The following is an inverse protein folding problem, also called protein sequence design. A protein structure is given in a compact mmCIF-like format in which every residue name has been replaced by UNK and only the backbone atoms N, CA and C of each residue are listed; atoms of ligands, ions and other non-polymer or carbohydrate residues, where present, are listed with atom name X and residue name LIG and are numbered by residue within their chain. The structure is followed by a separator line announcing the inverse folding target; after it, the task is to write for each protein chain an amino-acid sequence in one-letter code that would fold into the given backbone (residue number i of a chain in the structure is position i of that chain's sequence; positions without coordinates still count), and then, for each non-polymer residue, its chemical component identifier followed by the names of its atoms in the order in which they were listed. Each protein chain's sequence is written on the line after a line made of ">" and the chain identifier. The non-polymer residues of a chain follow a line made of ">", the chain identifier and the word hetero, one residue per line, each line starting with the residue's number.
data_IF_655283157240
#
_entry.id   IF_655283157240
#
_cell.length_a   1.000
_cell.length_b   1.000
_cell.length_c   1.000
_cell.angle_alpha   90.00
_cell.angle_beta   90.00
_cell.angle_gamma   90.00
#
_symmetry.space_group_name_H-M   'P 1'
#
loop_
_entity.id
_entity.type
_entity.pdbx_description
1 polymer ?
#
# COMPACT_ATOMS: atom_id res chain seq x y z
N UNK A 1 -20.36 -33.13 -3.93
CA UNK A 1 -20.48 -32.54 -4.95
C UNK A 1 -22.25 -32.68 -5.31
N UNK A 2 -22.80 -31.23 -5.27
CA UNK A 2 -23.71 -31.71 -6.21
C UNK A 2 -22.97 -30.21 -7.61
N UNK A 3 -23.40 -30.26 -8.73
CA UNK A 3 -23.47 -29.42 -9.93
C UNK A 3 -21.94 -28.59 -10.16
N UNK A 4 -20.80 -29.13 -11.11
CA UNK A 4 -20.78 -28.62 -12.13
C UNK A 4 -21.27 -27.99 -13.29
N UNK A 5 -21.93 -27.05 -12.90
CA UNK A 5 -22.36 -26.23 -13.90
C UNK A 5 -21.48 -24.23 -13.82
N UNK A 6 -20.82 -24.38 -15.25
CA UNK A 6 -20.15 -23.17 -15.41
C UNK A 6 -20.80 -22.15 -15.80
N UNK A 7 -20.49 -21.67 -14.77
CA UNK A 7 -21.28 -19.90 -14.50
C UNK A 7 -19.89 -19.37 -14.66
N UNK A 8 -19.57 -18.48 -15.93
CA UNK A 8 -18.50 -17.85 -16.28
C UNK A 8 -18.70 -16.37 -15.42
N UNK A 9 -18.34 -16.77 -13.91
CA UNK A 9 -18.49 -15.10 -13.19
C UNK A 9 -17.13 -14.34 -13.71
N UNK A 10 -17.57 -13.48 -14.19
CA UNK A 10 -16.78 -11.92 -14.38
C UNK A 10 -16.69 -11.31 -13.14
N UNK A 11 -15.48 -10.82 -12.85
CA UNK A 11 -14.96 -9.52 -11.70
C UNK A 11 -16.21 -8.51 -11.71
N UNK A 12 -16.75 -8.14 -12.78
CA UNK A 12 -18.16 -7.51 -12.53
C UNK A 12 -19.36 -8.03 -11.93
N UNK A 13 -19.55 -8.85 -12.04
CA UNK A 13 -20.62 -9.83 -10.87
C UNK A 13 -20.21 -10.73 -10.10
N UNK A 14 -18.80 -10.96 -9.56
CA UNK A 14 -18.42 -11.31 -8.57
C UNK A 14 -18.07 -10.07 -7.22
N UNK A 15 -17.57 -8.68 -7.82
CA UNK A 15 -17.55 -8.13 -7.14
C UNK A 15 -18.47 -6.59 -7.41
N UNK A 16 -18.59 -5.78 -8.23
CA UNK A 16 -18.94 -4.61 -8.88
C UNK A 16 -21.03 -4.71 -8.75
N UNK A 17 -21.16 -5.62 -9.09
CA UNK A 17 -22.67 -5.95 -8.48
C UNK A 17 -23.31 -6.22 -7.32
N UNK A 18 -22.34 -6.67 -6.79
CA UNK A 18 -22.71 -6.99 -5.40
C UNK A 18 -22.49 -5.80 -4.35
N UNK A 19 -21.81 -4.76 -5.08
CA UNK A 19 -21.64 -3.64 -4.14
C UNK A 19 -23.27 -2.19 -5.07
N UNK A 20 -23.87 -1.84 -3.67
CA UNK A 20 -25.02 -0.89 -4.30
C UNK A 20 -24.50 0.28 -4.89
N UNK A 21 -25.48 1.32 -5.70
CA UNK A 21 -24.79 2.52 -5.65
C UNK A 21 -25.10 3.38 -4.09
N UNK A 22 -26.23 2.77 -3.20
CA UNK A 22 -26.28 3.50 -1.81
C UNK A 22 -24.44 3.37 -0.89
N UNK A 23 -23.85 2.28 -1.57
CA UNK A 23 -22.43 1.52 -1.06
C UNK A 23 -21.50 2.64 -1.02
N UNK A 24 -21.24 2.93 -2.97
CA UNK A 24 -20.79 3.80 -3.74
C UNK A 24 -20.70 5.33 -3.17
N UNK A 25 -21.92 5.59 -3.15
CA UNK A 25 -21.87 7.21 -2.11
C UNK A 25 -21.49 7.71 -0.92
N UNK A 26 -21.24 5.80 -0.24
CA UNK A 26 -20.97 5.86 1.05
C UNK A 26 -19.25 5.56 0.97
N UNK A 27 -18.66 4.98 0.09
CA UNK A 27 -17.11 5.02 -0.62
C UNK A 27 -16.91 6.60 -0.86
N UNK A 28 -17.36 7.26 -1.75
CA UNK A 28 -17.25 8.82 -2.15
C UNK A 28 -17.32 10.18 -1.17
N UNK A 29 -18.18 9.90 -0.17
CA UNK A 29 -18.01 10.32 1.20
C UNK A 29 -16.97 10.49 2.26
N UNK A 30 -16.75 8.77 2.29
CA UNK A 30 -15.49 8.86 3.15
C UNK A 30 -14.44 9.54 2.42
N UNK A 31 -13.98 8.90 1.14
CA UNK A 31 -12.73 9.57 0.05
C UNK A 31 -12.95 10.94 -0.22
N UNK A 32 -14.26 11.60 0.24
CA UNK A 32 -13.81 13.27 0.08
C UNK A 32 -13.54 13.76 1.66
N UNK A 33 -13.65 12.98 2.28
CA UNK A 33 -13.77 13.05 4.27
C UNK A 33 -11.93 12.88 4.04
N UNK A 34 -11.74 12.22 3.78
CA UNK A 34 -10.46 11.50 3.47
C UNK A 34 -9.09 12.62 2.70
N UNK A 35 -9.65 12.89 1.76
CA UNK A 35 -9.12 14.28 1.01
C UNK A 35 -9.05 15.41 1.46
N UNK A 36 -10.15 15.50 2.36
CA UNK A 36 -10.17 17.40 2.79
C UNK A 36 -9.04 17.34 4.53
N UNK A 37 -9.18 15.82 5.06
CA UNK A 37 -8.81 15.84 6.17
C UNK A 37 -7.44 15.66 6.39
N UNK A 38 -6.88 14.83 4.47
CA UNK A 38 -5.31 15.03 4.70
C UNK A 38 -4.69 15.99 3.91
N UNK A 39 -5.44 17.36 2.94
CA UNK A 39 -4.91 18.11 2.30
C UNK A 39 -4.96 19.91 3.55
N UNK A 40 -5.78 19.33 4.34
CA UNK A 40 -5.87 20.22 5.24
C UNK A 40 -4.83 20.63 5.74
N UNK A 41 -3.93 19.98 6.47
CA UNK A 41 -2.42 20.70 7.01
C UNK A 41 -1.47 20.96 6.23
N UNK A 42 -1.42 19.95 4.65
CA UNK A 42 -0.84 21.07 3.86
C UNK A 42 -1.05 22.29 3.18
N UNK A 43 -2.08 22.53 3.34
CA UNK A 43 -3.20 24.18 2.88
C UNK A 43 -2.79 24.93 3.97
N UNK A 44 -2.63 24.56 5.34
CA UNK A 44 -2.41 25.54 6.36
C UNK A 44 -0.94 25.83 6.16
N UNK A 45 -0.22 25.09 6.34
CA UNK A 45 1.46 25.04 5.69
C UNK A 45 1.76 26.22 4.95
N UNK A 46 0.81 26.07 3.29
CA UNK A 46 1.08 27.14 2.59
C UNK A 46 0.77 28.34 2.63
N UNK A 47 -0.32 28.80 3.75
CA UNK A 47 -1.34 30.10 4.41
C UNK A 47 -0.48 30.49 4.90
N UNK A 48 0.26 29.81 6.25
CA UNK A 48 0.30 30.46 7.10
C UNK A 48 2.19 30.46 7.30
N UNK A 49 2.83 30.34 6.21
CA UNK A 49 4.22 30.30 5.88
C UNK A 49 4.63 32.05 5.89
N UNK A 50 5.60 32.16 7.15
CA UNK A 50 5.96 33.49 7.16
C UNK A 50 6.69 34.40 6.18
N UNK A 51 6.29 35.51 6.06
CA UNK A 51 7.00 36.28 4.49
C UNK A 51 8.69 36.21 4.81
N UNK A 52 8.51 35.57 3.36
CA UNK A 52 9.71 35.31 2.80
C UNK A 52 10.17 34.08 3.03
N UNK A 53 9.50 33.58 3.73
CA UNK A 53 9.30 31.45 3.81
C UNK A 53 8.75 30.91 2.51
N UNK A 54 8.91 29.44 2.53
CA UNK A 54 8.23 28.87 1.77
C UNK A 54 7.65 27.48 2.99
N UNK A 55 6.37 26.83 2.21
CA UNK A 55 6.58 25.48 2.89
C UNK A 55 7.06 24.49 2.29
N UNK A 56 8.11 23.56 2.81
CA UNK A 56 8.39 22.36 2.09
C UNK A 56 7.85 21.79 1.94
N UNK A 57 6.56 21.35 2.62
CA UNK A 57 5.50 20.34 2.40
C UNK A 57 5.85 19.06 3.06
N UNK A 58 7.48 19.26 3.47
CA UNK A 58 7.62 17.92 4.64
C UNK A 58 7.32 18.01 5.98
N UNK A 59 6.26 16.85 6.35
CA UNK A 59 5.62 16.96 8.10
C UNK A 59 6.33 15.86 8.28
N UNK A 60 6.20 16.03 10.44
CA UNK A 60 6.92 14.78 10.95
C UNK A 60 7.08 13.30 10.57
N UNK A 61 6.22 12.71 9.79
CA UNK A 61 6.23 11.54 9.20
C UNK A 61 7.16 10.78 8.69
N UNK A 62 8.49 10.51 9.09
CA UNK A 62 9.35 10.11 7.98
C UNK A 62 10.09 11.07 7.39
N UNK A 63 10.47 12.16 7.38
CA UNK A 63 10.92 13.28 6.76
C UNK A 63 11.92 12.76 5.61
N UNK A 64 12.83 12.06 6.28
CA UNK A 64 14.26 11.41 5.26
C UNK A 64 13.96 11.52 4.03
N UNK A 65 12.75 10.38 3.43
CA UNK A 65 12.90 10.32 1.90
C UNK A 65 12.31 11.51 1.18
N UNK A 66 11.38 12.35 1.90
CA UNK A 66 10.76 13.35 0.72
C UNK A 66 11.63 14.00 -0.25
N UNK A 67 12.93 14.76 0.33
CA UNK A 67 13.27 15.29 -1.02
C UNK A 67 13.90 14.73 -1.95
N UNK A 68 14.47 13.12 -1.81
CA UNK A 68 15.11 12.20 -2.39
C UNK A 68 14.05 11.52 -3.79
N UNK A 69 12.31 11.54 -3.24
CA UNK A 69 11.60 11.87 -4.21
C UNK A 69 11.00 13.07 -4.92
N UNK A 70 11.77 14.20 -4.36
CA UNK A 70 11.53 15.49 -5.14
C UNK A 70 12.12 15.82 -6.00
N UNK A 71 13.92 15.31 -6.09
CA UNK A 71 15.02 15.31 -7.08
C UNK A 71 14.69 14.37 -8.47
N UNK A 72 13.91 13.04 -7.63
CA UNK A 72 13.53 12.27 -9.09
C UNK A 72 12.28 12.65 -10.15
N UNK A 73 11.40 13.62 -9.42
CA UNK A 73 10.40 13.76 -10.08
C UNK A 73 11.02 15.67 -11.18
N UNK A 74 12.20 16.22 -9.91
CA UNK A 74 12.38 17.07 -10.83
C UNK A 74 13.57 16.21 -12.00
N UNK A 75 14.16 15.97 -11.93
CA UNK A 75 14.90 15.01 -13.39
C UNK A 75 14.12 14.43 -14.32
N UNK A 76 13.04 14.24 -14.01
CA UNK A 76 11.87 13.25 -14.99
C UNK A 76 11.01 15.01 -15.43
N UNK A 77 10.81 15.91 -14.81
CA UNK A 77 9.51 16.76 -14.91
C UNK A 77 11.34 17.68 -16.17
N UNK A 78 12.17 17.65 -15.85
CA UNK A 78 13.40 18.30 -16.84
C UNK A 78 13.48 17.71 -18.25
N UNK A 79 13.46 16.13 -18.22
CA UNK A 79 13.31 15.62 -19.48
C UNK A 79 14.19 14.64 -19.46
N UNK A 80 14.78 14.22 -18.12
CA UNK A 80 15.72 12.95 -18.24
C UNK A 80 15.22 11.84 -17.77
N UNK A 81 15.46 10.91 -17.64
CA UNK A 81 14.86 9.63 -17.18
C UNK A 81 16.02 8.70 -16.77
N UNK A 82 17.48 9.19 -16.45
CA UNK A 82 18.37 8.53 -15.33
C UNK A 82 18.08 9.65 -14.16
N UNK A 83 18.31 8.76 -12.82
CA UNK A 83 18.28 9.69 -11.99
C UNK A 83 19.90 9.30 -11.36
N UNK A 84 20.32 10.01 -10.73
CA UNK A 84 21.51 10.98 -10.21
C UNK A 84 21.36 11.61 -8.56
N UNK A 85 21.34 10.69 -7.70
CA UNK A 85 21.32 10.64 -6.70
C UNK A 85 22.51 12.68 -6.56
N UNK A 86 21.41 13.24 -6.20
CA UNK A 86 22.23 14.68 -5.34
C UNK A 86 22.79 14.57 -3.88
N UNK A 87 22.48 13.83 -3.31
CA UNK A 87 23.24 13.82 -2.23
C UNK A 87 25.09 13.21 -1.83
N UNK A 88 25.32 13.07 -3.01
CA UNK A 88 26.59 12.06 -3.07
C UNK A 88 27.28 13.06 -4.29
N UNK A 89 28.88 13.03 -4.26
CA UNK A 89 29.76 13.25 -5.27
C UNK A 89 29.99 12.13 -5.77
N UNK A 90 29.94 11.01 -5.18
CA UNK A 90 30.54 9.66 -6.03
C UNK A 90 29.67 9.48 -7.32
N UNK A 91 30.62 8.99 -7.92
CA UNK A 91 30.16 8.84 -9.47
C UNK A 91 29.31 7.61 -10.03
N UNK A 92 28.52 7.64 -10.47
CA UNK A 92 26.61 7.06 -10.48
C UNK A 92 27.09 6.63 -12.04
N UNK A 93 26.14 5.53 -11.90
CA UNK A 93 25.89 4.96 -13.52
C UNK A 93 24.72 5.29 -14.33
N UNK A 94 23.99 6.66 -13.83
CA UNK A 94 22.62 7.03 -14.46
C UNK A 94 21.84 5.82 -14.57
N UNK A 95 21.96 4.71 -14.32
CA UNK A 95 21.42 3.61 -14.78
C UNK A 95 20.29 3.24 -13.90
N UNK A 96 19.56 3.93 -12.33
CA UNK A 96 18.85 3.93 -11.80
C UNK A 96 17.62 4.59 -12.46
N UNK A 97 16.07 4.08 -12.83
CA UNK A 97 15.30 4.13 -13.05
C UNK A 97 13.90 4.54 -12.11
N UNK A 98 13.22 5.04 -11.49
CA UNK A 98 12.28 4.70 -10.62
C UNK A 98 11.08 4.98 -11.61
N UNK A 99 10.64 4.03 -11.96
CA UNK A 99 8.96 4.16 -12.97
C UNK A 99 7.98 4.88 -12.03
N UNK A 100 7.77 5.01 -11.12
CA UNK A 100 6.77 5.64 -10.24
C UNK A 100 6.72 7.00 -10.24
N UNK A 101 7.95 7.52 -9.63
CA UNK A 101 8.26 9.25 -9.61
C UNK A 101 8.71 9.42 -11.12
N UNK A 102 9.26 8.68 -11.92
CA UNK A 102 9.33 9.32 -13.56
C UNK A 102 7.85 9.62 -14.44
N UNK A 103 6.87 9.10 -13.65
CA UNK A 103 5.50 9.12 -14.30
C UNK A 103 4.92 10.17 -13.66
N UNK A 104 5.03 10.26 -12.17
CA UNK A 104 5.08 11.72 -11.49
C UNK A 104 5.22 12.74 -12.35
N UNK A 105 6.87 13.02 -12.11
CA UNK A 105 7.31 13.66 -12.78
C UNK A 105 7.05 14.42 -14.95
N UNK A 106 6.71 12.95 -15.62
CA UNK A 106 5.96 13.63 -16.74
C UNK A 106 4.74 13.80 -16.35
N UNK A 107 4.11 14.04 -15.72
CA UNK A 107 2.82 14.74 -15.35
C UNK A 107 3.37 16.16 -14.77
N UNK A 108 4.14 16.04 -13.96
CA UNK A 108 4.46 17.49 -13.53
C UNK A 108 4.83 18.15 -14.78
N UNK A 109 5.46 18.22 -15.49
CA UNK A 109 5.91 18.27 -17.00
C UNK A 109 4.96 18.66 -17.86
N UNK A 110 4.04 18.30 -18.00
CA UNK A 110 3.01 17.98 -18.95
C UNK A 110 2.12 19.56 -18.17
N UNK A 111 1.23 19.12 -16.92
CA UNK A 111 0.60 20.32 -16.28
C UNK A 111 1.41 21.75 -15.73
N UNK A 112 2.80 21.70 -16.17
CA UNK A 112 3.74 22.76 -15.64
C UNK A 112 3.48 23.19 -13.86
N UNK A 113 3.71 21.46 -13.22
CA UNK A 113 3.27 21.78 -11.74
C UNK A 113 4.49 21.89 -11.17
N UNK A 114 4.98 22.54 -9.65
CA UNK A 114 5.90 22.37 -9.07
C UNK A 114 6.07 20.91 -8.84
N UNK A 115 7.52 20.56 -8.39
CA UNK A 115 7.45 18.70 -7.94
C UNK A 115 6.94 18.54 -6.87
N UNK A 116 6.61 19.41 -5.97
CA UNK A 116 5.78 19.69 -4.52
C UNK A 116 4.32 19.36 -4.78
N UNK A 117 4.17 19.60 -5.93
CA UNK A 117 2.93 20.22 -6.33
C UNK A 117 2.44 18.20 -6.76
N UNK A 118 3.16 18.12 -7.85
CA UNK A 118 3.01 17.31 -8.19
C UNK A 118 3.32 15.76 -7.19
N UNK A 119 3.58 15.69 -6.42
CA UNK A 119 3.63 14.95 -5.43
C UNK A 119 2.93 15.00 -4.39
N UNK A 120 1.31 16.17 -4.20
CA UNK A 120 0.70 16.52 -3.66
C UNK A 120 -0.83 16.03 -4.32
N UNK A 121 -0.27 16.38 -5.63
CA UNK A 121 -1.58 15.94 -6.15
C UNK A 121 -1.49 14.67 -6.89
N UNK A 122 -0.67 13.82 -6.63
CA UNK A 122 -0.41 12.60 -6.85
C UNK A 122 -0.94 11.48 -6.11
N UNK A 123 -0.94 12.07 -4.60
CA UNK A 123 -1.07 11.72 -3.51
C UNK A 123 -2.71 11.93 -3.01
N UNK A 124 -3.40 12.73 -3.61
CA UNK A 124 -4.71 12.96 -3.52
C UNK A 124 -5.52 12.12 -4.64
N UNK A 125 -4.51 11.85 -6.07
CA UNK A 125 -5.46 11.16 -6.94
C UNK A 125 -5.62 9.70 -6.67
N UNK A 126 -4.67 9.28 -5.86
CA UNK A 126 -4.62 7.99 -5.78
C UNK A 126 -5.65 7.80 -4.47
N UNK A 127 -6.19 8.49 -3.49
CA UNK A 127 -6.97 8.38 -2.69
C UNK A 127 -8.17 7.56 -3.00
N UNK A 128 -8.55 7.67 -4.29
CA UNK A 128 -10.01 7.32 -4.50
C UNK A 128 -9.59 5.84 -5.31
N UNK A 129 -8.40 5.71 -5.95
CA UNK A 129 -8.10 4.47 -6.40
C UNK A 129 -7.67 3.32 -5.52
N UNK A 130 -7.01 3.97 -4.01
CA UNK A 130 -7.32 3.10 -3.22
C UNK A 130 -8.33 2.82 -2.14
N UNK A 131 -9.32 3.62 -2.23
CA UNK A 131 -10.66 3.33 -1.77
C UNK A 131 -11.26 2.14 -2.41
N UNK A 132 -11.27 2.09 -3.95
CA UNK A 132 -12.26 1.74 -4.64
C UNK A 132 -11.27 0.01 -4.41
N UNK A 133 -10.12 -0.12 -4.68
CA UNK A 133 -9.16 -1.50 -4.56
C UNK A 133 -9.59 -1.82 -3.17
N UNK A 134 -9.64 -1.22 -1.85
CA UNK A 134 -9.75 -1.78 -0.67
C UNK A 134 -11.70 -2.16 -0.75
N UNK A 135 -12.64 -1.28 -1.26
CA UNK A 135 -13.54 -1.65 -0.94
C UNK A 135 -14.45 -2.66 -2.11
N UNK A 136 -13.54 -3.09 -3.30
CA UNK A 136 -13.43 -4.38 -3.85
C UNK A 136 -13.50 -5.41 -3.08
N UNK A 137 -11.95 -5.49 -2.62
CA UNK A 137 -11.29 -6.45 -1.67
C UNK A 137 -12.41 -6.82 -0.25
N UNK A 138 -12.67 -5.82 0.05
CA UNK A 138 -14.06 -5.89 1.43
C UNK A 138 -14.93 -6.40 0.79
N UNK A 139 -15.33 -6.09 -0.23
CA UNK A 139 -16.47 -7.01 -0.66
C UNK A 139 -16.70 -8.49 -1.29
N UNK A 140 -14.86 -8.84 -1.63
CA UNK A 140 -14.53 -10.80 -1.42
C UNK A 140 -14.74 -11.03 -0.23
N UNK A 141 -14.33 -10.23 1.19
CA UNK A 141 -14.66 -10.98 1.93
C UNK A 141 -15.65 -11.06 2.90
N UNK A 142 -16.71 -9.99 2.25
CA UNK A 142 -18.11 -10.29 3.21
C UNK A 142 -19.31 -9.72 2.22
N UNK A 143 -20.42 -10.64 2.39
CA UNK A 143 -21.48 -10.21 1.38
C UNK A 143 -22.61 -9.28 2.41
N UNK A 144 -22.17 -9.09 3.65
CA UNK A 144 -22.55 -8.17 4.61
C UNK A 144 -22.20 -6.78 4.32
N UNK A 145 -22.90 -5.57 4.06
CA UNK A 145 -22.39 -5.00 3.55
C UNK A 145 -22.04 -3.49 4.45
N UNK A 146 -22.47 -4.27 6.18
CA UNK A 146 -22.85 -2.83 7.38
C UNK A 146 -20.81 -3.14 7.66
N UNK A 147 -20.98 -4.64 7.33
CA UNK A 147 -19.68 -5.48 8.10
C UNK A 147 -18.27 -4.33 7.09
N UNK A 148 -18.67 -4.35 5.30
CA UNK A 148 -17.40 -3.44 4.16
C UNK A 148 -17.43 -2.35 5.32
N UNK A 149 -18.88 -1.64 5.64
CA UNK A 149 -18.94 -0.14 5.73
C UNK A 149 -17.98 0.20 7.19
N UNK A 150 -18.21 -1.41 7.96
CA UNK A 150 -17.55 -0.45 9.16
C UNK A 150 -16.39 -1.14 9.43
N UNK A 151 -15.90 -1.86 8.29
CA UNK A 151 -14.23 -2.31 8.28
C UNK A 151 -13.57 -1.38 7.33
N UNK A 152 -14.06 -1.14 6.56
CA UNK A 152 -13.69 0.08 5.77
C UNK A 152 -13.15 1.56 6.78
N UNK A 153 -14.52 2.05 7.82
CA UNK A 153 -13.97 2.98 8.58
C UNK A 153 -13.01 2.37 9.63
N UNK A 154 -13.09 1.29 9.74
CA UNK A 154 -12.10 0.95 11.00
C UNK A 154 -10.56 0.98 10.39
N UNK A 155 -10.22 0.60 9.23
CA UNK A 155 -9.33 0.39 8.24
C UNK A 155 -8.55 1.86 7.99
N UNK A 156 -9.70 2.87 7.90
CA UNK A 156 -8.92 4.13 7.75
C UNK A 156 -8.97 5.43 9.10
N UNK A 157 -9.71 5.06 10.00
CA UNK A 157 -9.88 5.86 10.66
C UNK A 157 -9.30 5.39 12.64
N UNK A 158 -9.08 3.65 12.82
CA UNK A 158 -9.11 3.34 14.08
C UNK A 158 -7.85 3.32 14.56
N UNK A 159 -6.76 4.64 14.12
CA UNK A 159 -5.69 4.23 14.75
C UNK A 159 -5.37 6.44 15.36
N UNK A 160 -4.39 6.29 15.89
CA UNK A 160 -4.14 7.83 16.84
C UNK A 160 -4.31 7.72 17.72
N UNK A 161 -4.46 7.08 18.71
CA UNK A 161 -4.46 7.06 20.82
C UNK A 161 -2.50 7.17 21.08
N UNK A 162 -1.94 6.79 20.10
CA UNK A 162 -0.47 7.11 20.45
C UNK A 162 -0.53 8.24 20.83
N UNK A 163 -0.58 9.18 19.83
CA UNK A 163 -0.69 10.73 20.28
C UNK A 163 -0.87 11.20 21.28
N UNK A 164 -2.20 10.05 22.33
CA UNK A 164 -2.84 11.29 23.39
C UNK A 164 -1.55 10.51 24.60
N UNK A 165 -1.02 9.19 24.62
CA UNK A 165 -0.26 8.28 25.10
C UNK A 165 0.88 8.57 25.42
N UNK A 166 1.39 9.74 24.00
CA UNK A 166 2.83 9.91 23.85
C UNK A 166 3.19 10.75 25.04
N UNK A 167 2.57 11.73 25.74
CA UNK A 167 2.83 13.29 26.55
C UNK A 167 3.01 11.97 27.75
N UNK A 168 2.35 11.32 28.17
CA UNK A 168 2.21 10.29 29.19
C UNK A 168 3.32 9.17 29.64
N UNK A 169 4.07 8.55 28.40
CA UNK A 169 5.22 7.55 28.00
C UNK A 169 6.62 8.11 28.17
N UNK A 170 7.16 9.61 27.95
CA UNK A 170 7.91 10.28 28.47
C UNK A 170 8.81 9.36 27.18
N UNK A 171 8.51 9.09 26.16
CA UNK A 171 9.37 8.36 25.02
C UNK A 171 9.92 9.57 24.06
N UNK A 172 10.55 10.77 24.76
CA UNK A 172 10.64 11.69 23.27
C UNK A 172 11.99 11.84 22.65
N UNK A 173 13.12 11.02 22.92
CA UNK A 173 14.11 11.11 22.68
C UNK A 173 14.59 10.00 21.15
N UNK A 174 13.47 9.07 21.44
CA UNK A 174 13.92 8.23 20.30
C UNK A 174 12.54 7.62 19.28
N UNK A 175 12.29 7.56 18.21
CA UNK A 175 11.14 6.92 17.22
C UNK A 175 10.61 5.63 17.75
N UNK A 176 11.85 4.65 17.81
CA UNK A 176 11.75 3.85 17.59
C UNK A 176 11.04 3.21 19.39
N UNK A 177 10.73 4.23 20.28
CA UNK A 177 9.99 3.85 21.19
C UNK A 177 8.66 4.62 21.08
N UNK A 178 8.10 5.51 20.34
CA UNK A 178 6.86 5.91 20.03
C UNK A 178 6.10 4.73 19.51
N UNK A 179 4.33 4.92 19.58
CA UNK A 179 4.04 4.12 19.77
C UNK A 179 3.22 3.92 17.66
N UNK A 180 3.15 3.12 17.15
CA UNK A 180 3.49 3.06 15.57
C UNK A 180 2.25 3.84 15.07
N UNK A 181 1.59 4.27 15.50
CA UNK A 181 0.22 4.93 14.59
C UNK A 181 0.78 6.41 14.78
N UNK A 182 1.91 6.89 15.62
CA UNK A 182 2.58 8.08 15.59
C UNK A 182 3.65 8.65 14.74
N UNK A 183 4.02 7.29 13.75
CA UNK A 183 5.27 7.68 13.20
C UNK A 183 5.50 6.91 12.22
N UNK A 184 4.94 5.66 12.00
CA UNK A 184 5.50 4.64 11.03
C UNK A 184 4.33 3.81 10.09
N UNK A 185 4.04 5.35 8.84
CA UNK A 185 3.29 5.45 7.79
C UNK A 185 2.80 4.40 7.41
N UNK A 186 3.29 2.66 7.32
CA UNK A 186 3.27 1.69 6.89
C UNK A 186 2.10 1.08 7.05
N UNK A 187 2.33 0.68 8.46
CA UNK A 187 1.65 0.23 9.67
C UNK A 187 0.26 0.94 9.55
N UNK A 188 -0.26 1.96 9.49
CA UNK A 188 -1.64 2.79 9.52
C UNK A 188 -1.69 3.31 7.87
N UNK A 189 -3.02 2.80 7.69
CA UNK A 189 -3.43 3.14 6.04
C UNK A 189 -3.68 4.54 6.23
N UNK A 190 -4.19 5.38 7.41
CA UNK A 190 -4.94 6.42 7.29
C UNK A 190 -3.04 7.54 7.70
N UNK A 191 -2.62 7.42 7.89
CA UNK A 191 -0.92 7.81 7.76
C UNK A 191 0.24 7.29 6.55
N UNK A 192 -0.77 6.38 5.85
CA UNK A 192 -0.42 6.04 4.87
C UNK A 192 -0.66 7.33 3.57
N UNK A 193 -2.43 7.40 3.86
CA UNK A 193 -2.95 8.27 2.83
C UNK A 193 -2.44 10.13 3.22
N UNK A 194 -1.86 9.99 4.32
CA UNK A 194 -1.59 11.43 4.93
C UNK A 194 0.17 11.97 4.65
N UNK A 195 1.13 10.56 4.39
CA UNK A 195 2.45 10.62 4.41
C UNK A 195 2.98 10.86 3.04
N UNK A 196 2.74 10.15 2.02
CA UNK A 196 3.54 10.09 0.62
C UNK A 196 2.83 9.01 -0.51
N UNK A 197 2.71 9.54 -2.00
CA UNK A 197 2.17 8.79 -2.78
C UNK A 197 2.68 7.42 -2.97
N UNK A 198 3.50 6.97 -2.49
CA UNK A 198 4.71 5.89 -2.79
C UNK A 198 4.09 4.58 -2.12
N UNK A 199 4.17 5.20 -0.88
CA UNK A 199 3.30 4.17 0.43
C UNK A 199 1.53 3.46 -0.67
N UNK A 200 0.89 4.91 -0.78
CA UNK A 200 -0.25 4.55 -0.71
C UNK A 200 -0.44 4.05 -2.45
N UNK A 201 0.61 4.23 -3.50
CA UNK A 201 -0.05 3.01 -4.80
C UNK A 201 0.53 1.91 -3.90
N UNK A 202 2.05 1.67 -3.17
CA UNK A 202 2.17 0.43 -3.39
C UNK A 202 1.01 -0.59 -2.32
N UNK A 203 0.72 0.57 -1.00
CA UNK A 203 0.00 -0.78 -0.21
C UNK A 203 -1.55 -0.63 -1.26
N UNK A 204 -1.93 -0.17 -2.25
CA UNK A 204 -3.16 -0.09 -3.25
C UNK A 204 -2.58 -1.51 -4.03
N UNK A 205 -1.41 -1.23 -5.02
CA UNK A 205 -1.43 -2.23 -5.34
C UNK A 205 -1.11 -4.01 -4.96
N UNK A 206 -0.48 -4.19 -3.79
CA UNK A 206 -0.29 -5.09 -2.96
C UNK A 206 -2.00 -5.72 -2.75
N UNK A 207 -2.65 -4.58 -2.22
CA UNK A 207 -4.17 -5.18 -1.68
C UNK A 207 -4.47 -5.76 -3.14
N UNK A 208 -4.54 -4.69 -4.43
CA UNK A 208 -4.93 -5.52 -5.71
C UNK A 208 -4.58 -7.09 -6.43
N UNK A 209 -3.17 -6.81 -5.93
CA UNK A 209 -2.48 -8.03 -6.65
C UNK A 209 -3.31 -9.27 -5.52
N UNK A 210 -3.31 -9.31 -4.48
CA UNK A 210 -3.73 -10.03 -3.84
C UNK A 210 -5.89 -10.69 -4.30
N UNK A 211 -6.18 -9.48 -4.36
CA UNK A 211 -7.31 -9.68 -4.88
C UNK A 211 -7.94 -10.50 -6.17
N UNK A 212 -6.48 -10.15 -7.23
CA UNK A 212 -6.49 -11.12 -8.45
C UNK A 212 -6.17 -11.69 -8.22
N UNK A 213 -5.07 -12.35 -7.34
CA UNK A 213 -4.79 -13.86 -6.94
C UNK A 213 -5.74 -15.04 -6.14
N UNK A 214 -6.54 -14.47 -5.57
CA UNK A 214 -8.09 -14.82 -5.29
C UNK A 214 -9.05 -15.12 -6.32
N UNK A 215 -9.41 -13.83 -6.97
CA UNK A 215 -9.79 -14.09 -7.91
C UNK A 215 -9.12 -14.93 -9.00
N UNK A 216 -7.94 -15.33 -9.44
CA UNK A 216 -7.79 -16.11 -9.79
C UNK A 216 -7.95 -17.72 -9.76
N UNK A 217 -7.47 -18.29 -8.61
CA UNK A 217 -7.66 -19.62 -7.27
C UNK A 217 -9.38 -20.03 -7.82
N UNK A 218 -10.20 -18.75 -7.40
CA UNK A 218 -11.45 -19.44 -7.65
C UNK A 218 -12.08 -18.98 -8.71
N UNK A 219 -11.49 -18.25 -10.25
CA UNK A 219 -12.24 -18.52 -11.05
C UNK A 219 -11.38 -19.23 -12.50
N UNK A 220 -10.31 -19.74 -11.84
CA UNK A 220 -9.38 -20.48 -12.71
C UNK A 220 -9.15 -20.04 -13.78
N UNK A 221 -9.30 -18.67 -14.05
CA UNK A 221 -8.57 -17.45 -15.42
C UNK A 221 -7.43 -17.27 -15.12
N UNK A 222 -6.48 -17.48 -15.84
CA UNK A 222 -4.99 -16.93 -16.18
C UNK A 222 -5.46 -15.17 -16.34
N UNK A 223 -6.08 -14.67 -16.56
CA UNK A 223 -6.29 -13.64 -17.21
C UNK A 223 -5.74 -12.90 -15.15
N UNK A 224 -6.25 -12.95 -14.35
CA UNK A 224 -6.40 -12.57 -13.11
C UNK A 224 -4.94 -12.76 -12.46
N UNK A 225 -4.47 -13.80 -13.03
CA UNK A 225 -2.65 -14.01 -12.56
C UNK A 225 -1.86 -13.39 -13.34
N UNK A 226 -2.04 -12.61 -14.58
CA UNK A 226 -1.58 -11.67 -15.48
C UNK A 226 -1.97 -10.40 -14.87
N UNK A 227 -3.02 -10.18 -14.22
CA UNK A 227 -2.96 -9.03 -13.82
C UNK A 227 -2.24 -8.81 -12.63
N UNK A 228 -2.51 -9.96 -11.34
CA UNK A 228 -1.96 -9.83 -10.27
C UNK A 228 -0.61 -9.79 -10.32
N UNK A 229 0.42 -10.63 -11.76
CA UNK A 229 1.79 -10.78 -12.04
C UNK A 229 2.27 -9.27 -12.34
N UNK A 230 1.79 -8.62 -13.33
CA UNK A 230 1.69 -7.19 -13.53
C UNK A 230 1.70 -6.02 -12.36
N UNK A 231 0.66 -6.22 -12.02
CA UNK A 231 0.74 -5.37 -10.04
C UNK A 231 1.67 -5.51 -9.53
N UNK A 232 1.99 -7.01 -9.37
CA UNK A 232 3.08 -7.26 -8.43
C UNK A 232 4.51 -6.80 -8.80
N UNK A 233 4.50 -6.57 -10.18
CA UNK A 233 5.75 -5.96 -10.92
C UNK A 233 5.96 -4.76 -10.85
N UNK A 234 4.82 -4.20 -11.14
CA UNK A 234 4.69 -2.86 -11.20
C UNK A 234 5.35 -2.13 -9.42
N UNK A 235 4.58 -2.73 -8.23
CA UNK A 235 5.11 -2.19 -6.76
C UNK A 235 6.93 -2.97 -6.81
N UNK A 236 6.78 -4.17 -7.48
CA UNK A 236 8.21 -4.26 -6.98
C UNK A 236 9.03 -3.43 -7.64
N UNK A 237 8.53 -3.10 -9.48
CA UNK A 237 9.64 -1.57 -9.59
C UNK A 237 10.16 -0.44 -8.72
N UNK A 238 9.39 -0.35 -7.64
CA UNK A 238 9.18 1.07 -7.32
C UNK A 238 9.27 1.19 -5.86
N UNK A 239 8.95 -0.29 -5.32
CA UNK A 239 9.00 0.18 -4.10
C UNK A 239 9.31 -2.08 -3.43
N UNK A 240 10.82 -2.57 -4.03
CA UNK A 240 11.40 -4.39 -3.99
C UNK A 240 10.88 -4.89 -2.97
N UNK A 241 11.14 -3.92 -1.73
CA UNK A 241 11.04 -4.19 -0.15
C UNK A 241 9.36 -5.09 -0.12
N UNK A 242 8.74 -4.94 -0.76
CA UNK A 242 6.95 -5.71 -0.43
C UNK A 242 6.82 -6.67 -1.35
N UNK A 243 7.82 -6.97 -2.34
CA UNK A 243 7.96 -7.97 -3.39
C UNK A 243 8.14 -9.48 -2.70
N UNK A 244 8.88 -9.72 -1.37
CA UNK A 244 8.98 -10.68 -0.44
C UNK A 244 7.73 -10.98 0.17
N UNK A 245 6.89 -9.92 0.59
CA UNK A 245 5.46 -9.95 1.46
C UNK A 245 4.05 -10.38 0.20
N UNK A 246 4.12 -9.63 -1.11
CA UNK A 246 3.34 -10.51 -1.79
C UNK A 246 3.68 -12.23 -2.30
N UNK A 247 5.03 -11.96 -2.59
CA UNK A 247 5.40 -14.01 -2.73
C UNK A 247 4.89 -14.77 -1.50
N UNK A 248 5.23 -14.04 0.05
CA UNK A 248 4.96 -15.36 1.12
C UNK A 248 4.11 -15.10 1.34
N UNK A 249 2.99 -14.38 1.11
CA UNK A 249 1.65 -14.55 1.97
C UNK A 249 1.29 -15.01 1.35
N UNK A 250 1.00 -15.28 -0.68
CA UNK A 250 -0.09 -16.17 -1.22
C UNK A 250 0.60 -17.25 -1.40
N UNK A 251 2.18 -17.29 -1.06
CA UNK A 251 2.79 -19.09 -1.10
C UNK A 251 2.24 -19.60 0.32
N UNK A 252 2.18 -19.12 1.05
CA UNK A 252 1.66 -19.66 2.59
C UNK A 252 0.14 -20.05 2.49
N UNK A 253 -0.52 -18.76 1.80
CA UNK A 253 -1.88 -18.85 1.40
C UNK A 253 -2.28 -20.35 0.92
N UNK A 254 -1.59 -20.77 0.27
CA UNK A 254 -1.51 -22.19 -1.03
C UNK A 254 -1.40 -22.94 -0.27
N UNK A 255 -0.18 -23.10 0.52
CA UNK A 255 0.03 -24.18 1.75
C UNK A 255 -1.07 -24.40 2.32
N UNK A 256 -1.47 -23.27 3.35
CA UNK A 256 -2.54 -23.73 4.20
C UNK A 256 -4.12 -24.12 3.44
N UNK A 257 -4.13 -23.87 2.47
CA UNK A 257 -5.65 -24.51 1.56
C UNK A 257 -4.77 -25.66 1.25
N UNK A 258 -3.90 -26.03 0.58
CA UNK A 258 -3.65 -27.36 0.19
C UNK A 258 -3.30 -28.44 1.72
N UNK A 259 -3.32 -28.03 2.77
CA UNK A 259 -2.63 -28.81 4.24
C UNK A 259 -4.52 -28.88 4.41
N UNK A 260 -5.36 -27.75 4.65
CA UNK A 260 -6.61 -28.20 4.49
C UNK A 260 -7.15 -28.37 3.75
N UNK A 261 -7.32 -29.04 2.75
CA UNK A 261 -8.11 -29.49 1.60
C UNK A 261 -7.63 -30.88 1.40
N UNK A 262 -6.83 -31.42 2.02
CA UNK A 262 -5.14 -32.56 1.81
C UNK A 262 -5.58 -33.03 0.54
N UNK A 263 -5.22 -31.95 -0.76
CA UNK A 263 -5.07 -32.17 -2.40
C UNK A 263 -4.34 -31.07 -2.27
N UNK A 264 -3.32 -31.63 -3.42
CA UNK A 264 -2.24 -30.88 -4.05
C UNK A 264 -3.13 -30.18 -5.32
N UNK A 265 -3.44 -28.59 -5.30
CA UNK A 265 -3.95 -28.13 -6.24
C UNK A 265 -2.96 -27.26 -7.60
N UNK A 266 -2.40 -28.11 -8.42
CA UNK A 266 -1.65 -28.00 -9.56
C UNK A 266 -1.63 -26.72 -10.22
N UNK A 267 -2.69 -26.58 -10.44
CA UNK A 267 -3.34 -25.19 -10.85
C UNK A 267 -3.18 -24.24 -10.49
N UNK A 268 -3.62 -23.85 -9.00
CA UNK A 268 -3.21 -22.70 -8.00
C UNK A 268 -1.22 -22.45 -8.24
N UNK A 269 -0.55 -23.82 -8.15
CA UNK A 269 1.33 -23.75 -8.06
C UNK A 269 1.39 -22.91 -9.50
N UNK A 270 0.44 -23.57 -10.69
CA UNK A 270 0.50 -22.82 -11.69
C UNK A 270 0.20 -21.02 -11.78
N UNK A 271 -0.47 -20.94 -11.28
CA UNK A 271 -1.03 -19.27 -10.61
C UNK A 271 0.38 -18.49 -10.20
N UNK A 272 0.39 -19.40 -8.90
CA UNK A 272 1.45 -18.88 -8.36
C UNK A 272 2.98 -18.59 -8.96
N UNK A 273 3.30 -19.97 -9.77
CA UNK A 273 4.58 -19.50 -10.91
C UNK A 273 4.42 -18.19 -12.00
N UNK A 274 3.39 -18.17 -12.22
CA UNK A 274 2.86 -16.73 -13.28
C UNK A 274 3.23 -15.27 -12.19
N UNK A 275 2.46 -15.54 -11.48
CA UNK A 275 2.90 -14.42 -10.86
C UNK A 275 3.65 -14.11 -10.35
N UNK A 276 5.44 -14.99 -9.86
CA UNK A 276 6.25 -14.93 -9.24
C UNK A 276 7.33 -14.72 -11.14
N UNK A 277 7.10 -15.30 -11.75
CA UNK A 277 7.51 -15.39 -13.44
C UNK A 277 7.37 -13.63 -13.58
N UNK A 278 6.29 -12.78 -13.50
CA UNK A 278 6.09 -11.81 -14.15
C UNK A 278 6.64 -10.54 -13.43
N UNK A 279 6.73 -10.98 -11.63
CA UNK A 279 7.74 -9.47 -10.94
C UNK A 279 9.02 -10.21 -11.26
N UNK A 280 9.72 -11.19 -11.88
CA UNK A 280 10.96 -11.39 -11.98
C UNK A 280 11.92 -9.79 -12.64
N UNK A 281 11.40 -9.92 -13.83
CA UNK A 281 11.91 -8.84 -14.73
C UNK A 281 12.17 -7.16 -13.71
N UNK A 282 11.10 -6.78 -13.35
CA UNK A 282 11.37 -5.84 -12.19
C UNK A 282 12.77 -6.14 -10.61
N UNK A 283 12.18 -7.58 -10.28
CA UNK A 283 13.60 -8.03 -9.06
C UNK A 283 14.73 -8.08 -9.64
N UNK A 284 15.32 -8.67 -11.09
CA UNK A 284 16.03 -8.40 -11.30
C UNK A 284 16.63 -7.43 -12.21
N UNK A 285 16.25 -6.46 -12.63
CA UNK A 285 16.67 -4.63 -12.75
C UNK A 285 17.14 -4.57 -11.29
N UNK A 286 16.79 -4.04 -10.75
CA UNK A 286 17.00 -3.76 -9.39
C UNK A 286 18.44 -4.43 -8.77
N UNK A 287 17.79 -5.71 -8.80
CA UNK A 287 19.37 -6.77 -7.89
C UNK A 287 20.02 -6.62 -9.03
N UNK A 288 20.23 -6.82 -10.64
CA UNK A 288 21.34 -6.22 -11.44
C UNK A 288 22.03 -4.74 -11.11
N UNK A 289 21.08 -4.08 -10.46
CA UNK A 289 21.52 -2.40 -10.64
C UNK A 289 22.72 -2.15 -9.31
N UNK A 290 22.12 -2.85 -8.34
CA UNK A 290 22.56 -2.83 -6.74
C UNK A 290 24.09 -3.49 -6.95
N UNK A 291 24.05 -4.44 -7.96
CA UNK A 291 25.22 -5.56 -8.03
C UNK A 291 26.44 -4.22 -9.07
N UNK A 292 26.52 -3.66 -9.89
CA UNK A 292 26.84 -2.76 -10.64
C UNK A 292 26.94 -1.05 -10.68
N UNK A 293 26.24 -0.57 -9.67
CA UNK A 293 26.38 1.14 -9.29
C UNK A 293 26.76 0.83 -7.83
N UNK A 294 27.75 1.43 -7.56
CA UNK A 294 28.27 1.30 -6.21
C UNK A 294 27.34 1.86 -5.32
N UNK A 295 26.70 3.45 -5.90
CA UNK A 295 26.07 4.43 -5.19
C UNK A 295 24.70 3.50 -4.66
N UNK A 296 23.99 3.19 -5.34
CA UNK A 296 22.65 2.44 -4.80
C UNK A 296 22.85 1.17 -4.32
N UNK A 297 24.39 0.24 -4.38
CA UNK A 297 24.64 -0.84 -3.10
C UNK A 297 24.49 0.04 -2.03
N UNK A 298 25.31 1.36 -1.44
CA UNK A 298 25.64 1.80 -0.14
C UNK A 298 24.09 2.60 -0.35
N UNK A 299 23.80 2.91 -0.97
CA UNK A 299 22.35 3.69 -0.32
C UNK A 299 21.36 2.51 0.27
N UNK A 300 21.38 1.64 -0.61
CA UNK A 300 20.58 0.00 -0.25
C UNK A 300 21.07 -0.21 1.24
N UNK A 301 22.44 -0.33 1.36
CA UNK A 301 22.74 -0.40 2.85
C UNK A 301 22.58 0.09 3.82
N UNK A 302 22.25 1.66 3.66
CA UNK A 302 22.06 2.24 4.76
C UNK A 302 20.03 2.30 4.95
N UNK A 303 19.43 1.06 4.59
CA UNK A 303 18.02 1.01 4.82
C UNK A 303 18.21 0.21 5.89
N UNK A 304 18.77 0.64 7.10
CA UNK A 304 18.41 -0.27 8.59
C UNK A 304 17.26 0.21 9.00
N UNK A 305 16.29 -0.42 9.18
CA UNK A 305 14.93 0.15 9.87
C UNK A 305 14.63 -1.07 10.81
N UNK A 306 14.80 -0.67 11.51
CA UNK A 306 14.54 -1.31 13.22
C UNK A 306 13.24 -1.16 13.31
N UNK A 307 12.46 -2.31 13.47
CA UNK A 307 11.20 -2.24 14.01
C UNK A 307 10.91 -1.97 15.47
N UNK A 308 9.66 -1.18 15.87
CA UNK A 308 9.32 -0.85 17.45
C UNK A 308 9.33 -2.15 17.91
N UNK A 309 9.48 -1.60 19.22
CA UNK A 309 9.05 -2.33 20.10
C UNK A 309 7.61 -3.42 19.78
N UNK A 310 7.57 -4.77 20.59
CA UNK A 310 6.05 -5.30 20.43
C UNK A 310 4.81 -4.56 20.95
N UNK A 311 5.12 -4.00 22.13
CA UNK A 311 4.16 -3.03 23.08
C UNK A 311 4.20 -1.72 22.03
N UNK A 312 4.78 -0.90 21.07
CA UNK A 312 4.44 -0.29 20.32
C UNK A 312 3.54 -0.27 19.81
N UNK A 313 3.28 -1.34 18.81
CA UNK A 313 2.87 -2.09 18.00
C UNK A 313 1.17 -2.61 18.70
N UNK A 314 1.26 -2.97 20.21
CA UNK A 314 -0.07 -3.01 20.41
C UNK A 314 -0.66 -2.15 20.81
N UNK A 315 -0.28 -0.77 21.61
CA UNK A 315 -0.58 0.33 21.46
C UNK A 315 -0.98 0.98 20.94
N UNK A 316 -0.38 1.20 19.29
CA UNK A 316 -1.09 1.58 18.34
C UNK A 316 -2.00 0.74 17.49
N UNK A 317 -2.17 -0.51 17.46
CA UNK A 317 -3.04 -1.22 17.72
C UNK A 317 -4.29 -1.50 18.34
N UNK A 318 -4.51 -0.33 19.24
CA UNK A 318 -5.39 -0.82 20.79
C UNK A 318 -6.73 -1.24 20.12
N UNK A 319 -7.16 -0.28 19.37
CA UNK A 319 -8.83 0.04 19.05
C UNK A 319 -9.25 -0.76 17.95
N UNK A 320 -8.04 -1.33 16.84
CA UNK A 320 -8.63 -2.41 16.27
C UNK A 320 -8.43 -3.57 17.04
N UNK A 321 -7.80 -3.98 18.04
CA UNK A 321 -7.27 -5.46 18.86
C UNK A 321 -8.90 -4.96 19.53
N UNK A 322 -9.00 -4.18 20.10
CA UNK A 322 -10.59 -3.99 21.12
C UNK A 322 -11.52 -4.58 20.63
N UNK A 323 -12.18 -3.82 19.23
CA UNK A 323 -13.36 -3.94 17.78
C UNK A 323 -12.74 -5.31 17.54
N UNK A 324 -11.77 -6.13 17.30
CA UNK A 324 -11.39 -7.71 16.69
C UNK A 324 -12.07 -8.29 17.69
N UNK A 325 -11.61 -8.33 19.13
CA UNK A 325 -11.69 -8.43 20.34
C UNK A 325 -13.55 -9.37 20.56
N UNK A 326 -14.18 -8.10 20.72
CA UNK A 326 -15.37 -7.47 20.96
C UNK A 326 -16.26 -8.52 20.09
N UNK A 327 -15.57 -8.78 18.54
CA UNK A 327 -16.45 -9.24 17.21
C UNK A 327 -16.30 -10.30 17.32
N UNK A 328 -15.29 -10.89 17.52
CA UNK A 328 -14.89 -12.48 18.32
C UNK A 328 -15.80 -12.86 19.07
N UNK A 329 -16.04 -12.12 20.68
CA UNK A 329 -17.19 -12.46 21.48
C UNK A 329 -18.47 -12.39 21.07
N UNK A 330 -18.75 -11.39 20.34
CA UNK A 330 -19.92 -11.58 20.01
C UNK A 330 -20.42 -12.35 18.76
N UNK A 331 -19.78 -12.44 17.79
CA UNK A 331 -19.76 -13.41 16.52
C UNK A 331 -19.41 -14.81 17.10
N UNK A 332 -20.50 -15.59 17.26
CA UNK A 332 -20.87 -17.26 17.45
C UNK A 332 -21.66 -16.95 16.25
N UNK A 333 -21.37 -17.33 14.65
CA UNK A 333 -22.38 -17.37 13.96
C UNK A 333 -22.06 -16.10 12.84
N UNK A 334 -21.22 -15.30 12.74
CA UNK A 334 -21.17 -14.55 11.09
C UNK A 334 -19.71 -14.58 10.75
N UNK A 335 -19.29 -15.62 9.93
CA UNK A 335 -17.96 -16.40 9.34
C UNK A 335 -17.57 -14.96 7.75
N UNK A 336 -16.56 -14.60 8.27
CA UNK A 336 -15.96 -14.04 6.66
C UNK A 336 -16.23 -15.18 5.56
N UNK A 337 -16.20 -14.56 4.48
CA UNK A 337 -16.77 -16.00 3.73
C UNK A 337 -15.38 -16.48 3.44
N UNK A 338 -13.80 -15.88 3.05
CA UNK A 338 -12.44 -16.13 2.92
C UNK A 338 -11.33 -15.16 3.66
N UNK A 339 -11.89 -15.81 5.01
CA UNK A 339 -10.41 -15.24 6.33
C UNK A 339 -8.94 -15.83 5.67
N UNK A 340 -9.13 -16.87 5.30
CA UNK A 340 -7.95 -17.63 5.21
C UNK A 340 -6.54 -16.36 4.49
N UNK A 341 -6.47 -16.09 4.09
CA UNK A 341 -5.85 -14.79 3.33
C UNK A 341 -5.28 -13.62 4.61
N UNK A 342 -6.59 -13.37 5.32
CA UNK A 342 -5.99 -12.11 6.46
C UNK A 342 -5.62 -12.64 7.11
N UNK A 343 -5.84 -14.17 7.72
CA UNK A 343 -4.86 -14.40 8.65
C UNK A 343 -3.83 -15.13 8.55
N UNK A 344 -3.39 -14.76 6.95
CA UNK A 344 -1.57 -15.25 6.62
C UNK A 344 -1.05 -14.10 6.57
N UNK A 345 -1.81 -13.48 6.43
CA UNK A 345 -1.03 -11.60 6.12
C UNK A 345 -0.54 -11.05 7.67
N UNK A 346 -0.72 -11.26 8.62
CA UNK A 346 -1.01 -10.51 9.92
C UNK A 346 -0.28 -11.62 10.67
#
# INVERSE_FOLDING_TARGET
>A
MPGYAGAIYTMKRLLFERITVREWRFVAVVCAVLVAVTLIPHLYGVFSSPSGMHYSGIHHLTPGDTNVYLSMISTAKEGENQFIDLYTSEKQSGLYVNPFWYAIGIGARLFDLSPLTALQASRVALIPAFLLVMYLFLSWMSSSQTVRRVALLLIVFSSGLGVFLNPILFLRDNPVRLPVDTWVPEAIPFLTLYHNPHLLASLTLIIFTFLCMLLAFHTHKIRYSVIAGLSGMAVTSFHPFNAPTIVVVILIYLVVTMVRTRRVQWEWIMHVGLLGTLMLPAAAYLLTLQAVDPVVAEWNAQNILPSPSPLMYLIGFIFMIVFGAYAVVKKQGRTLSHPTLVYVWI
#
